data_IF_904814318818
#
_entry.id   IF_904814318818
#
_cell.length_a   1.000
_cell.length_b   1.000
_cell.length_c   1.000
_cell.angle_alpha   90.00
_cell.angle_beta   90.00
_cell.angle_gamma   90.00
#
_symmetry.space_group_name_H-M   'P 1'
#
loop_
_entity.id
_entity.type
_entity.pdbx_description
1 polymer ?
#
# COMPACT_ATOMS: atom_id res chain seq x y z
N UNK A 1 -21.60 -13.57 -6.65
CA UNK A 1 -21.84 -14.85 -6.68
C UNK A 1 -21.39 -16.01 -5.96
N UNK A 2 -22.36 -17.19 -6.08
CA UNK A 2 -21.84 -18.32 -5.25
C UNK A 2 -20.15 -18.81 -6.21
N UNK A 3 -19.44 -19.28 -5.95
CA UNK A 3 -18.28 -19.90 -6.38
C UNK A 3 -19.38 -21.89 -5.89
N UNK A 4 -19.28 -22.26 -7.37
CA UNK A 4 -19.48 -23.90 -7.66
C UNK A 4 -19.16 -24.86 -7.25
N UNK A 5 -17.00 -24.42 -6.78
CA UNK A 5 -15.90 -25.11 -6.08
C UNK A 5 -16.18 -25.36 -4.80
N UNK A 6 -16.32 -24.36 -4.12
CA UNK A 6 -16.23 -24.10 -2.25
C UNK A 6 -17.72 -23.35 -1.91
N UNK A 7 -18.57 -23.26 -2.46
CA UNK A 7 -20.07 -22.46 -2.26
C UNK A 7 -19.82 -21.24 -1.45
N UNK A 8 -18.60 -20.45 -1.33
CA UNK A 8 -18.00 -19.16 -1.05
C UNK A 8 -19.02 -18.25 -1.92
N UNK A 9 -19.53 -17.46 -0.79
CA UNK A 9 -20.31 -15.82 -1.74
C UNK A 9 -19.11 -15.00 -2.15
N UNK A 10 -18.53 -15.08 -3.69
CA UNK A 10 -17.71 -14.07 -4.32
C UNK A 10 -17.93 -13.08 -4.99
N UNK A 11 -17.21 -11.73 -4.47
CA UNK A 11 -18.10 -10.08 -5.34
C UNK A 11 -18.19 -10.50 -6.40
N UNK A 12 -19.06 -9.87 -7.40
CA UNK A 12 -19.28 -10.28 -8.77
C UNK A 12 -17.85 -9.19 -9.89
N UNK A 13 -16.95 -8.79 -8.44
CA UNK A 13 -15.81 -7.93 -9.25
C UNK A 13 -14.75 -9.12 -9.05
N UNK A 14 -14.78 -10.18 -8.78
CA UNK A 14 -13.96 -10.99 -8.64
C UNK A 14 -14.15 -12.11 -9.66
N UNK A 15 -12.78 -12.26 -10.18
CA UNK A 15 -13.41 -13.69 -11.53
C UNK A 15 -12.20 -15.07 -10.86
N UNK A 16 -11.81 -14.70 -9.54
CA UNK A 16 -11.35 -16.07 -8.91
C UNK A 16 -11.28 -16.30 -7.48
N UNK A 17 -12.27 -16.96 -7.26
CA UNK A 17 -12.53 -17.32 -6.04
C UNK A 17 -11.61 -17.76 -5.25
N UNK A 18 -11.24 -17.72 -3.88
CA UNK A 18 -10.09 -18.11 -2.86
C UNK A 18 -9.90 -19.55 -2.71
N UNK A 19 -10.39 -20.09 -3.55
CA UNK A 19 -10.61 -21.72 -3.81
C UNK A 19 -9.39 -21.97 -5.20
N UNK A 20 -8.94 -20.97 -5.40
CA UNK A 20 -8.76 -21.11 -7.47
C UNK A 20 -9.63 -21.33 -8.30
N UNK A 21 -10.61 -21.45 -8.00
CA UNK A 21 -11.88 -21.54 -9.32
C UNK A 21 -12.21 -19.96 -9.91
N UNK A 22 -11.65 -20.08 -10.99
CA UNK A 22 -12.34 -18.85 -12.46
C UNK A 22 -13.62 -19.29 -12.60
N UNK A 23 -14.27 -18.22 -11.84
CA UNK A 23 -15.81 -18.09 -12.22
C UNK A 23 -16.28 -17.32 -13.24
N UNK A 24 -15.15 -17.09 -14.08
CA UNK A 24 -15.39 -16.69 -15.57
C UNK A 24 -15.20 -17.69 -16.30
N UNK A 25 -14.00 -18.56 -16.42
CA UNK A 25 -13.75 -19.57 -17.51
C UNK A 25 -14.25 -20.88 -16.78
N UNK A 26 -14.71 -21.29 -15.68
CA UNK A 26 -15.01 -22.37 -15.34
C UNK A 26 -14.26 -23.55 -15.59
N UNK A 27 -13.01 -23.20 -14.53
CA UNK A 27 -12.16 -24.10 -14.83
C UNK A 27 -11.77 -23.82 -13.74
N UNK A 28 -10.71 -24.59 -12.54
CA UNK A 28 -9.61 -24.18 -11.73
C UNK A 28 -8.29 -24.54 -11.99
N UNK A 29 -7.82 -23.13 -11.80
CA UNK A 29 -6.73 -22.69 -12.13
C UNK A 29 -5.73 -23.85 -11.11
N UNK A 30 -5.09 -25.00 -11.91
CA UNK A 30 -4.34 -25.90 -11.20
C UNK A 30 -2.82 -25.50 -11.38
N UNK A 31 -2.53 -24.12 -10.39
CA UNK A 31 -1.32 -23.85 -9.86
C UNK A 31 -1.12 -24.74 -8.35
N UNK A 32 -0.26 -24.95 -8.30
CA UNK A 32 -0.02 -25.66 -6.76
C UNK A 32 -0.15 -24.42 -5.46
N UNK A 33 0.27 -23.64 -5.85
CA UNK A 33 0.00 -22.14 -4.27
C UNK A 33 -1.70 -22.21 -4.16
N UNK A 34 -2.57 -22.06 -5.75
CA UNK A 34 -3.83 -21.86 -5.60
C UNK A 34 -4.39 -23.12 -4.75
N UNK A 35 -4.05 -24.62 -4.97
CA UNK A 35 -4.72 -25.81 -4.53
C UNK A 35 -4.24 -25.98 -2.85
N UNK A 36 -3.35 -25.78 -2.15
CA UNK A 36 -2.47 -25.48 -0.99
C UNK A 36 -3.60 -24.18 -0.16
N UNK A 37 -3.85 -22.95 -0.80
CA UNK A 37 -4.39 -22.41 -0.31
C UNK A 37 -6.20 -22.45 -0.33
N UNK A 38 -6.63 -23.24 -1.27
CA UNK A 38 -7.65 -23.58 -0.71
C UNK A 38 -8.32 -24.74 0.19
N UNK A 39 -7.00 -25.43 -0.21
CA UNK A 39 -6.90 -26.72 1.44
C UNK A 39 -7.20 -25.69 2.93
N UNK A 40 -5.94 -24.97 2.73
CA UNK A 40 -5.97 -24.72 4.27
C UNK A 40 -7.25 -23.44 4.46
N UNK A 41 -7.63 -22.66 3.04
CA UNK A 41 -9.33 -22.41 3.77
C UNK A 41 -10.80 -23.06 3.80
N UNK A 42 -10.34 -24.27 3.09
CA UNK A 42 -11.30 -25.24 3.81
C UNK A 42 -11.39 -25.84 4.92
N UNK A 43 -9.86 -26.16 5.79
CA UNK A 43 -9.48 -26.68 7.20
C UNK A 43 -9.94 -25.76 7.83
N UNK A 44 -10.16 -24.29 8.11
CA UNK A 44 -10.34 -23.52 8.52
C UNK A 44 -11.53 -23.18 9.10
N UNK A 45 -12.23 -23.53 7.62
CA UNK A 45 -14.18 -23.13 7.62
C UNK A 45 -14.45 -24.55 8.26
N UNK A 46 -14.07 -25.76 8.17
CA UNK A 46 -14.38 -26.69 8.74
C UNK A 46 -14.39 -26.57 10.53
N UNK A 47 -13.01 -26.03 10.84
CA UNK A 47 -12.91 -25.71 12.25
C UNK A 47 -13.77 -24.62 12.75
N UNK A 48 -14.22 -23.77 11.99
CA UNK A 48 -14.92 -22.63 12.08
C UNK A 48 -16.52 -23.41 12.25
N UNK A 49 -16.69 -23.96 11.94
CA UNK A 49 -18.31 -24.94 11.52
C UNK A 49 -18.39 -25.85 13.17
N UNK A 50 -17.35 -26.47 13.19
CA UNK A 50 -17.02 -27.07 14.55
C UNK A 50 -17.29 -26.65 16.24
N UNK A 51 -16.37 -25.47 15.95
CA UNK A 51 -16.83 -24.22 17.15
C UNK A 51 -18.03 -24.13 17.08
N UNK A 52 -18.82 -23.79 15.97
CA UNK A 52 -20.44 -23.37 16.01
C UNK A 52 -21.19 -24.18 16.86
N UNK A 53 -20.62 -25.52 16.19
CA UNK A 53 -21.52 -26.89 17.22
C UNK A 53 -21.46 -26.69 17.91
N UNK A 54 -20.12 -27.11 18.62
CA UNK A 54 -19.89 -26.92 20.40
C UNK A 54 -20.72 -25.64 20.72
N UNK A 55 -20.31 -24.86 20.34
CA UNK A 55 -21.56 -23.45 21.02
C UNK A 55 -23.12 -23.58 21.18
N UNK A 56 -23.56 -23.92 19.83
CA UNK A 56 -25.14 -24.59 19.73
C UNK A 56 -25.49 -26.39 20.60
N UNK A 57 -24.30 -26.71 20.64
CA UNK A 57 -24.98 -27.76 22.42
C UNK A 57 -24.37 -27.11 23.72
N UNK A 58 -23.41 -26.54 23.60
CA UNK A 58 -23.45 -25.99 25.22
C UNK A 58 -24.20 -24.81 24.90
N UNK A 59 -24.67 -24.15 24.44
CA UNK A 59 -26.34 -23.11 24.87
C UNK A 59 -26.95 -24.23 24.87
N UNK A 60 -27.34 -25.84 24.11
CA UNK A 60 -28.61 -26.17 24.72
C UNK A 60 -28.51 -27.33 25.55
N UNK A 61 -27.49 -27.86 26.56
CA UNK A 61 -27.07 -28.13 27.47
C UNK A 61 -27.59 -26.75 28.81
N UNK A 62 -27.07 -25.93 28.37
CA UNK A 62 -28.00 -24.74 29.39
C UNK A 62 -28.95 -24.52 29.56
N UNK A 63 -29.78 -24.58 28.43
CA UNK A 63 -31.59 -23.95 28.11
C UNK A 63 -31.86 -25.36 28.85
N UNK A 64 -31.47 -26.75 29.00
CA UNK A 64 -32.21 -28.10 29.57
C UNK A 64 -31.60 -27.96 30.80
N UNK A 65 -30.41 -27.35 31.37
CA UNK A 65 -30.46 -27.79 32.86
C UNK A 65 -31.55 -27.08 34.13
N UNK A 66 -32.32 -28.29 34.71
CA UNK A 66 -33.56 -27.98 35.57
C UNK A 66 -32.70 -26.48 36.77
N UNK A 67 -33.86 -25.44 36.49
CA UNK A 67 -33.60 -24.68 37.68
C UNK A 67 -33.38 -25.12 38.92
N UNK A 68 -32.54 -24.86 39.98
CA UNK A 68 -32.67 -25.42 41.34
C UNK A 68 -33.95 -24.69 42.27
N UNK A 69 -34.51 -25.61 42.69
CA UNK A 69 -35.68 -25.55 43.26
C UNK A 69 -35.02 -25.01 45.38
N UNK A 70 -34.97 -23.75 45.59
CA UNK A 70 -34.56 -23.65 46.65
C UNK A 70 -36.02 -24.04 47.70
N UNK A 71 -35.40 -24.58 48.31
CA UNK A 71 -36.45 -25.20 49.54
C UNK A 71 -35.77 -24.77 51.00
N UNK A 72 -35.57 -23.85 51.28
CA UNK A 72 -35.78 -23.36 52.79
C UNK A 72 -36.08 -21.86 53.04
N UNK A 73 -37.05 -21.27 54.01
CA UNK A 73 -37.07 -19.65 53.79
C UNK A 73 -36.23 -19.01 54.61
N UNK A 74 -36.30 -17.58 54.06
CA UNK A 74 -34.75 -16.72 54.05
C UNK A 74 -34.57 -16.15 55.43
N UNK A 75 -35.55 -16.87 56.58
CA UNK A 75 -35.30 -15.78 57.78
C UNK A 75 -33.94 -16.52 58.52
N UNK A 76 -33.52 -17.56 58.30
CA UNK A 76 -32.52 -18.33 58.82
C UNK A 76 -30.80 -18.28 58.62
N UNK A 77 -30.52 -16.95 57.63
CA UNK A 77 -29.16 -16.80 57.37
C UNK A 77 -28.77 -15.00 57.41
N UNK A 78 -29.12 -14.77 58.47
CA UNK A 78 -28.59 -13.95 59.47
C UNK A 78 -27.84 -13.82 60.44
N UNK A 79 -26.45 -14.49 60.38
CA UNK A 79 -26.02 -14.17 61.29
C UNK A 79 -24.01 -14.13 61.07
N UNK A 80 -23.93 -13.57 61.13
CA UNK A 80 -22.30 -13.25 61.33
C UNK A 80 -21.03 -14.27 60.32
N UNK A 81 -21.40 -13.89 58.93
CA UNK A 81 -19.62 -13.06 58.76
C UNK A 81 -19.46 -12.05 57.78
N UNK A 82 -19.14 -11.26 58.11
CA UNK A 82 -18.89 -9.80 57.17
C UNK A 82 -18.77 -10.18 55.91
N UNK A 83 -19.26 -10.65 55.25
CA UNK A 83 -19.57 -10.52 53.65
C UNK A 83 -19.15 -9.27 53.10
N UNK A 84 -19.45 -8.12 53.17
CA UNK A 84 -19.07 -6.69 52.46
C UNK A 84 -17.51 -6.73 52.26
N UNK A 85 -16.87 -7.50 52.94
CA UNK A 85 -15.27 -6.81 52.86
C UNK A 85 -14.53 -7.92 51.59
N UNK A 86 -15.07 -9.07 51.86
CA UNK A 86 -14.69 -10.06 51.03
C UNK A 86 -15.50 -10.05 49.36
N UNK A 87 -16.78 -9.85 49.49
CA UNK A 87 -17.37 -9.21 48.11
C UNK A 87 -17.16 -8.11 47.90
N UNK A 88 -16.93 -7.32 48.46
CA UNK A 88 -15.69 -5.93 48.18
C UNK A 88 -14.69 -5.99 47.32
N UNK A 89 -13.89 -6.69 47.76
CA UNK A 89 -13.02 -7.13 47.63
C UNK A 89 -12.75 -8.23 45.79
N UNK A 90 -13.87 -9.06 45.88
CA UNK A 90 -13.87 -10.35 44.96
C UNK A 90 -14.80 -9.30 44.20
N UNK A 91 -15.34 -8.44 44.14
CA UNK A 91 -16.46 -7.19 43.46
C UNK A 91 -15.07 -6.10 42.43
N UNK A 92 -14.87 -5.80 43.70
CA UNK A 92 -13.36 -5.64 42.85
C UNK A 92 -12.66 -6.10 41.88
N UNK A 93 -12.12 -6.93 42.19
CA UNK A 93 -11.47 -7.99 41.04
C UNK A 93 -12.06 -8.49 40.11
N UNK A 94 -13.64 -8.45 40.46
CA UNK A 94 -14.26 -9.17 39.01
C UNK A 94 -14.69 -7.92 38.37
N UNK A 95 -14.61 -6.58 39.15
CA UNK A 95 -14.61 -5.94 37.83
C UNK A 95 -13.41 -5.00 37.17
N UNK A 96 -12.10 -5.36 37.94
CA UNK A 96 -11.31 -4.56 37.24
C UNK A 96 -11.10 -6.24 36.17
N UNK A 97 -11.49 -7.71 36.19
CA UNK A 97 -11.23 -8.35 35.39
C UNK A 97 -12.29 -8.19 34.33
N UNK A 98 -13.32 -7.59 34.66
CA UNK A 98 -14.39 -6.98 33.57
C UNK A 98 -14.15 -6.21 32.71
N UNK A 99 -13.42 -4.84 33.23
CA UNK A 99 -12.73 -4.03 32.47
C UNK A 99 -11.42 -4.21 31.96
N UNK A 100 -10.91 -4.93 31.85
CA UNK A 100 -9.77 -5.65 31.50
C UNK A 100 -9.85 -6.21 30.15
N UNK A 101 -11.58 -7.60 30.75
CA UNK A 101 -12.12 -8.12 29.17
C UNK A 101 -12.80 -6.93 28.44
N UNK A 102 -13.41 -5.75 28.95
CA UNK A 102 -14.10 -4.52 28.29
C UNK A 102 -13.03 -3.81 27.52
N UNK A 103 -11.95 -3.63 28.11
CA UNK A 103 -10.70 -2.86 27.29
C UNK A 103 -10.31 -3.64 26.43
N UNK A 104 -10.12 -5.04 26.55
CA UNK A 104 -9.87 -6.22 25.21
C UNK A 104 -10.90 -6.26 24.88
N UNK A 105 -12.25 -5.99 24.46
CA UNK A 105 -13.14 -6.02 23.50
C UNK A 105 -13.85 -4.91 22.76
N UNK A 106 -13.72 -4.08 23.47
CA UNK A 106 -13.51 -2.43 22.79
C UNK A 106 -12.90 -1.88 21.59
N UNK A 107 -11.04 -2.72 21.51
CA UNK A 107 -10.84 -2.76 20.43
C UNK A 107 -11.05 -3.69 19.30
N UNK A 108 -12.60 -4.83 19.67
CA UNK A 108 -12.33 -5.59 19.32
C UNK A 108 -13.84 -5.53 17.81
N UNK A 109 -15.16 -5.34 18.79
CA UNK A 109 -16.61 -4.83 18.07
C UNK A 109 -16.79 -3.73 18.40
N UNK A 110 -17.07 -3.02 17.30
CA UNK A 110 -17.47 -2.26 17.36
C UNK A 110 -18.06 -1.23 15.59
N UNK A 111 -18.91 -2.16 14.95
CA UNK A 111 -19.62 -1.45 14.12
C UNK A 111 -19.98 -3.09 13.20
N UNK A 112 -21.28 -3.36 13.87
CA UNK A 112 -22.67 -4.14 12.74
C UNK A 112 -23.66 -3.47 14.24
N UNK A 113 -23.90 -2.73 14.49
CA UNK A 113 -25.75 -2.56 13.67
C UNK A 113 -26.54 -1.48 13.37
N UNK A 114 -26.62 -1.13 12.31
CA UNK A 114 -27.87 -0.07 11.59
C UNK A 114 -27.88 -0.59 10.46
N UNK A 115 -29.16 -1.00 10.25
CA UNK A 115 -30.06 -1.51 9.08
C UNK A 115 -30.45 -0.19 8.63
N UNK A 116 -30.47 0.12 7.15
CA UNK A 116 -31.12 1.05 6.55
C UNK A 116 -30.76 0.10 5.08
N UNK A 117 -32.20 -0.20 4.61
CA UNK A 117 -32.71 -0.86 3.70
C UNK A 117 -32.87 0.08 2.61
N UNK A 118 -32.17 0.41 1.36
CA UNK A 118 -32.72 1.02 0.30
C UNK A 118 -32.18 0.11 -0.96
N UNK A 119 -32.80 0.20 -1.89
CA UNK A 119 -32.89 -0.70 -3.03
C UNK A 119 -31.94 -0.65 -4.24
N UNK A 120 -31.92 -1.41 -5.08
CA UNK A 120 -30.88 -1.10 -6.14
C UNK A 120 -31.83 -0.88 -7.28
N UNK A 121 -31.06 1.17 -7.48
CA UNK A 121 -32.03 1.34 -8.80
C UNK A 121 -30.91 0.74 -10.01
N UNK A 122 -31.11 0.35 -11.01
CA UNK A 122 -30.17 -0.18 -12.22
C UNK A 122 -29.93 0.59 -13.03
N UNK A 123 -28.97 0.58 -13.66
CA UNK A 123 -28.04 0.86 -14.96
C UNK A 123 -27.90 -0.34 -16.10
N UNK A 124 -28.36 -1.04 -16.82
CA UNK A 124 -27.71 -2.06 -17.58
C UNK A 124 -27.05 -1.75 -18.73
N UNK A 125 -26.12 -3.02 -19.24
CA UNK A 125 -25.15 -2.42 -20.02
C UNK A 125 -25.55 -1.95 -21.07
N UNK A 126 -24.66 -1.87 -22.16
CA UNK A 126 -24.39 -2.93 -23.37
C UNK A 126 -23.29 -3.09 -23.81
N UNK A 127 -22.36 -4.30 -23.71
CA UNK A 127 -21.78 -4.28 -25.13
C UNK A 127 -20.07 -4.64 -25.53
N UNK A 128 -19.81 -6.05 -25.02
CA UNK A 128 -18.64 -6.29 -26.07
C UNK A 128 -18.83 -7.87 -26.28
N UNK A 129 -19.56 -8.16 -27.49
CA UNK A 129 -19.30 -9.64 -27.78
C UNK A 129 -17.84 -9.98 -27.91
N UNK A 130 -17.61 -11.20 -27.75
CA UNK A 130 -16.57 -12.12 -28.47
C UNK A 130 -16.10 -12.14 -30.06
N UNK A 131 -15.53 -12.27 -30.25
CA UNK A 131 -15.06 -12.66 -31.72
C UNK A 131 -13.73 -13.57 -31.74
N UNK A 132 -13.69 -14.88 -32.10
CA UNK A 132 -12.41 -15.34 -32.20
C UNK A 132 -12.03 -15.27 -33.53
N UNK A 133 -11.09 -15.70 -33.46
CA UNK A 133 -10.27 -15.52 -35.18
C UNK A 133 -9.07 -16.45 -35.05
N UNK A 134 -8.74 -17.72 -35.53
CA UNK A 134 -7.33 -18.48 -35.79
C UNK A 134 -6.38 -17.77 -36.12
N UNK A 135 -5.25 -18.46 -35.97
CA UNK A 135 -4.09 -18.19 -36.60
C UNK A 135 -4.18 -19.26 -38.00
N UNK A 136 -2.94 -17.96 -38.50
CA UNK A 136 -1.60 -19.12 -39.19
C UNK A 136 -0.40 -18.91 -39.00
N UNK A 137 0.41 -19.90 -39.43
CA UNK A 137 1.72 -19.80 -39.35
C UNK A 137 2.45 -19.17 -40.48
N UNK A 138 3.66 -19.18 -40.05
CA UNK A 138 4.61 -18.20 -41.10
C UNK A 138 5.92 -17.38 -40.94
N UNK A 139 7.14 -18.20 -40.62
CA UNK A 139 8.27 -18.23 -40.74
C UNK A 139 9.24 -17.54 -40.18
N UNK A 140 10.18 -18.69 -39.72
CA UNK A 140 12.02 -18.24 -39.25
C UNK A 140 12.78 -17.19 -40.53
N UNK A 141 13.25 -16.71 -39.76
CA UNK A 141 14.80 -16.42 -40.00
C UNK A 141 15.96 -15.06 -39.76
N UNK A 142 16.68 -15.43 -39.77
CA UNK A 142 18.16 -14.45 -39.87
C UNK A 142 18.89 -14.04 -38.22
N UNK A 143 19.73 -14.93 -38.28
CA UNK A 143 21.00 -14.73 -37.35
C UNK A 143 21.84 -12.96 -37.68
N UNK A 144 22.50 -12.61 -37.09
CA UNK A 144 23.75 -11.61 -37.58
C UNK A 144 23.96 -11.17 -36.17
N UNK A 145 25.63 -11.85 -36.54
CA UNK A 145 26.30 -11.43 -35.09
C UNK A 145 27.12 -10.37 -35.45
N UNK A 146 27.89 -10.02 -34.23
CA UNK A 146 28.79 -9.31 -34.18
C UNK A 146 29.17 -9.01 -32.25
N UNK A 147 30.05 -9.69 -32.43
CA UNK A 147 31.72 -9.58 -31.71
C UNK A 147 32.81 -7.77 -31.37
N UNK A 148 32.70 -7.45 -30.87
CA UNK A 148 33.50 -7.65 -29.41
C UNK A 148 33.95 -5.89 -29.23
N UNK A 149 34.30 -6.03 -27.56
CA UNK A 149 35.10 -5.23 -27.25
C UNK A 149 35.26 -5.28 -25.73
N UNK A 150 35.86 -6.33 -25.18
CA UNK A 150 36.40 -6.70 -23.70
C UNK A 150 37.28 -5.38 -23.31
N UNK A 151 37.07 -5.07 -22.03
CA UNK A 151 38.30 -4.41 -20.87
C UNK A 151 37.51 -4.69 -19.68
N UNK A 152 38.43 -5.46 -18.99
CA UNK A 152 39.15 -5.94 -17.44
C UNK A 152 37.99 -6.68 -16.44
N UNK A 153 39.00 -7.16 -16.01
CA UNK A 153 38.19 -8.72 -15.13
C UNK A 153 38.07 -8.22 -13.66
N UNK A 154 37.21 -8.52 -13.07
CA UNK A 154 37.21 -8.61 -11.67
C UNK A 154 35.94 -9.45 -11.10
N UNK A 155 36.27 -11.31 -11.73
CA UNK A 155 35.55 -12.00 -11.14
C UNK A 155 35.13 -12.02 -9.88
N UNK A 156 33.98 -12.15 -9.92
CA UNK A 156 32.96 -12.86 -8.93
C UNK A 156 32.07 -13.78 -9.61
N UNK A 157 32.35 -15.08 -9.33
CA UNK A 157 31.87 -16.14 -9.73
C UNK A 157 30.01 -16.08 -9.67
N UNK A 158 29.57 -16.01 -11.06
CA UNK A 158 28.49 -15.96 -11.51
C UNK A 158 27.89 -17.39 -11.68
N UNK A 159 27.22 -18.13 -10.12
CA UNK A 159 26.07 -18.73 -10.37
C UNK A 159 24.81 -18.21 -11.34
N UNK A 160 24.86 -19.22 -12.29
CA UNK A 160 24.16 -18.91 -12.96
C UNK A 160 22.53 -18.90 -12.40
N UNK A 161 21.86 -18.34 -11.32
CA UNK A 161 20.92 -17.94 -10.89
C UNK A 161 19.72 -17.83 -11.97
N UNK A 162 18.62 -18.03 -12.02
CA UNK A 162 17.73 -17.22 -13.04
C UNK A 162 17.50 -15.76 -12.71
N UNK A 163 17.42 -14.89 -13.09
CA UNK A 163 17.63 -13.56 -12.97
C UNK A 163 15.74 -12.91 -13.34
N UNK A 164 15.25 -12.72 -12.28
CA UNK A 164 13.64 -12.83 -12.68
C UNK A 164 13.61 -11.61 -12.87
N UNK A 165 13.16 -11.39 -14.32
CA UNK A 165 12.53 -9.53 -15.01
C UNK A 165 11.55 -9.03 -14.24
N UNK A 166 11.23 -8.13 -14.16
CA UNK A 166 10.29 -7.32 -14.38
C UNK A 166 9.71 -7.18 -15.86
N UNK A 167 8.39 -7.03 -16.01
CA UNK A 167 8.03 -6.83 -17.38
C UNK A 167 6.66 -5.80 -16.78
N UNK A 168 6.94 -4.66 -17.50
CA UNK A 168 5.95 -3.97 -18.13
C UNK A 168 5.52 -3.59 -19.43
N UNK A 169 3.96 -4.42 -19.71
CA UNK A 169 2.86 -4.42 -20.88
C UNK A 169 2.38 -3.45 -21.04
N UNK A 170 2.14 -2.31 -20.46
CA UNK A 170 1.93 -1.21 -20.42
C UNK A 170 1.66 -0.44 -22.05
N UNK A 171 0.84 0.48 -22.31
CA UNK A 171 0.57 0.53 -23.43
C UNK A 171 0.02 2.22 -23.04
N UNK A 172 0.99 3.24 -23.76
CA UNK A 172 0.51 4.55 -24.03
C UNK A 172 -1.06 5.06 -24.63
N UNK A 173 -1.50 4.81 -25.60
CA UNK A 173 -2.82 4.82 -25.96
C UNK A 173 -3.99 4.55 -25.55
N UNK A 174 -3.62 3.52 -24.69
CA UNK A 174 -4.57 2.62 -24.02
C UNK A 174 -4.76 3.47 -22.64
N UNK A 175 -3.57 3.71 -21.94
CA UNK A 175 -3.62 4.45 -20.73
C UNK A 175 -3.86 5.81 -21.09
N UNK A 176 -3.63 6.60 -22.35
CA UNK A 176 -3.94 8.17 -22.36
C UNK A 176 -5.50 7.58 -23.07
N UNK A 177 -6.25 6.95 -23.45
CA UNK A 177 -7.70 6.63 -23.79
C UNK A 177 -8.34 6.93 -22.20
N UNK A 178 -7.49 5.89 -20.96
CA UNK A 178 -8.28 6.00 -19.57
C UNK A 178 -8.48 7.59 -19.01
N UNK A 179 -6.81 8.14 -18.97
CA UNK A 179 -6.61 9.32 -18.77
C UNK A 179 -7.54 10.41 -19.41
N UNK A 180 -7.37 10.60 -20.73
CA UNK A 180 -8.25 11.71 -21.70
C UNK A 180 -9.68 11.47 -21.15
N UNK A 181 -10.66 10.45 -21.08
CA UNK A 181 -11.95 10.00 -20.70
C UNK A 181 -12.31 10.85 -19.12
N UNK A 182 -11.12 10.14 -18.34
CA UNK A 182 -10.97 10.53 -16.62
C UNK A 182 -11.09 12.19 -16.55
N UNK A 183 -9.91 12.88 -17.69
CA UNK A 183 -10.08 14.37 -17.49
C UNK A 183 -11.27 15.37 -17.77
N UNK A 184 -11.89 14.26 -18.87
CA UNK A 184 -13.19 14.80 -19.38
C UNK A 184 -14.31 14.63 -18.25
N UNK A 185 -14.45 13.70 -17.33
CA UNK A 185 -15.29 13.28 -16.38
C UNK A 185 -15.23 14.18 -15.44
N UNK A 186 -13.51 14.21 -14.86
CA UNK A 186 -13.71 15.40 -14.07
C UNK A 186 -14.15 16.73 -14.13
N UNK A 187 -14.22 17.18 -15.56
CA UNK A 187 -14.85 18.89 -15.89
C UNK A 187 -16.07 18.60 -15.72
N UNK A 188 -16.73 17.53 -16.11
CA UNK A 188 -18.26 17.56 -16.21
C UNK A 188 -18.61 17.46 -14.45
N UNK A 189 -17.29 16.83 -13.43
CA UNK A 189 -18.36 16.98 -12.47
C UNK A 189 -17.46 17.88 -11.52
N UNK A 190 -17.32 18.69 -11.60
CA UNK A 190 -16.52 19.81 -11.16
C UNK A 190 -15.15 19.02 -10.38
N UNK A 191 -14.27 18.15 -10.46
CA UNK A 191 -13.53 17.88 -9.67
C UNK A 191 -13.66 16.33 -9.43
N UNK A 192 -15.08 16.24 -8.93
CA UNK A 192 -15.47 14.90 -8.00
C UNK A 192 -14.89 13.53 -8.78
N UNK A 193 -15.05 13.58 -9.96
CA UNK A 193 -14.56 12.44 -10.98
C UNK A 193 -13.28 11.74 -10.31
N UNK A 194 -12.28 13.03 -9.40
CA UNK A 194 -10.39 12.97 -9.44
C UNK A 194 -10.27 11.03 -8.56
N UNK A 195 -11.29 11.19 -7.50
CA UNK A 195 -10.72 9.94 -6.64
C UNK A 195 -11.16 8.61 -7.67
N UNK A 196 -12.05 8.15 -8.39
CA UNK A 196 -12.12 7.34 -9.23
C UNK A 196 -11.27 7.49 -10.33
N UNK A 197 -11.10 8.39 -11.32
CA UNK A 197 -9.87 8.37 -11.92
C UNK A 197 -8.80 8.32 -11.41
N UNK A 198 -7.93 8.93 -10.41
CA UNK A 198 -6.69 7.94 -9.55
C UNK A 198 -6.35 6.50 -9.61
N UNK A 199 -7.82 6.40 -8.79
CA UNK A 199 -7.74 4.61 -8.82
C UNK A 199 -7.72 3.72 -9.82
N UNK A 200 -8.58 4.52 -11.09
CA UNK A 200 -8.76 3.61 -12.22
C UNK A 200 -6.99 3.24 -13.07
N UNK A 201 -6.29 5.09 -12.90
CA UNK A 201 -5.35 4.79 -13.55
C UNK A 201 -3.69 4.13 -12.60
N UNK A 202 -4.12 4.22 -11.23
CA UNK A 202 -3.24 2.85 -10.49
C UNK A 202 -3.41 1.87 -10.82
N UNK A 203 -4.98 1.30 -10.85
CA UNK A 203 -5.37 0.15 -11.07
C UNK A 203 -4.85 -0.62 -12.61
N UNK A 204 -5.14 0.75 -13.57
CA UNK A 204 -3.86 0.12 -14.94
C UNK A 204 -2.78 0.13 -14.78
N UNK A 205 -1.98 0.78 -14.30
CA UNK A 205 -0.78 0.73 -14.04
C UNK A 205 -0.26 -0.77 -13.38
N UNK A 206 -0.27 -0.95 -12.22
CA UNK A 206 -0.34 -2.04 -11.49
C UNK A 206 -0.83 -3.49 -11.93
N UNK A 207 -1.84 -3.90 -12.62
CA UNK A 207 -2.00 -4.65 -13.55
C UNK A 207 -1.49 -5.00 -14.63
N UNK A 208 -0.27 -3.68 -15.15
CA UNK A 208 0.05 -3.62 -16.45
C UNK A 208 1.97 -4.38 -16.16
N UNK A 209 1.78 -4.72 -14.66
CA UNK A 209 3.20 -4.89 -14.09
C UNK A 209 3.08 -5.99 -13.60
N UNK A 210 4.21 -6.97 -14.07
CA UNK A 210 4.12 -8.59 -14.57
C UNK A 210 5.34 -8.37 -13.65
N UNK A 211 5.44 -9.52 -12.88
CA UNK A 211 6.71 -10.14 -12.17
C UNK A 211 6.47 -11.66 -12.45
N UNK A 212 7.21 -12.13 -12.76
CA UNK A 212 7.55 -13.53 -12.95
C UNK A 212 6.45 -14.47 -12.96
N UNK A 213 5.73 -13.43 -14.71
CA UNK A 213 4.68 -13.67 -15.48
C UNK A 213 3.49 -14.09 -14.66
N UNK A 214 3.59 -13.20 -13.62
CA UNK A 214 1.98 -13.00 -12.93
C UNK A 214 2.02 -11.38 -12.62
N UNK A 215 0.57 -10.60 -12.96
CA UNK A 215 0.65 -9.60 -12.95
C UNK A 215 0.45 -8.80 -11.54
N UNK A 216 0.77 -7.89 -11.20
CA UNK A 216 0.39 -7.37 -9.92
C UNK A 216 -1.31 -6.75 -9.72
N UNK A 217 -1.84 -6.64 -8.96
CA UNK A 217 -3.71 -5.89 -8.67
C UNK A 217 -3.15 -5.25 -7.58
N UNK A 218 -4.69 -4.24 -7.85
CA UNK A 218 -4.73 -3.30 -7.05
C UNK A 218 -6.31 -2.80 -6.49
N UNK A 219 -6.62 -3.34 -4.92
CA UNK A 219 -7.84 -3.31 -4.73
C UNK A 219 -8.15 -1.91 -4.39
N UNK A 220 -8.07 -1.03 -4.30
CA UNK A 220 -8.44 0.23 -3.29
C UNK A 220 -9.81 0.61 -4.32
N UNK A 221 -10.62 1.33 -4.09
CA UNK A 221 -11.78 2.22 -4.26
C UNK A 221 -11.90 3.48 -4.09
N UNK A 222 -12.28 4.10 -5.13
CA UNK A 222 -12.74 5.81 -4.85
C UNK A 222 -13.23 5.96 -3.95
N UNK A 223 -14.30 5.52 -3.23
CA UNK A 223 -14.86 5.76 -2.23
C UNK A 223 -14.04 6.29 -0.77
N UNK A 224 -13.04 4.92 -0.54
CA UNK A 224 -12.14 4.94 0.41
C UNK A 224 -10.88 6.46 0.17
N UNK A 225 -10.59 6.95 -0.76
CA UNK A 225 -9.82 7.95 -1.17
C UNK A 225 -10.65 9.31 -1.18
N UNK A 226 -11.77 9.36 -1.40
CA UNK A 226 -12.70 10.51 -0.86
C UNK A 226 -12.96 10.65 0.35
N UNK A 227 -13.15 10.18 1.01
CA UNK A 227 -13.21 10.18 2.87
C UNK A 227 -11.74 10.67 3.38
N UNK A 228 -11.48 10.16 2.67
CA UNK A 228 -9.60 10.32 2.97
C UNK A 228 -9.41 12.32 2.97
N UNK A 229 -9.84 12.44 1.41
CA UNK A 229 -9.45 13.80 0.98
C UNK A 229 -10.60 14.74 1.61
N UNK A 230 -11.69 14.29 2.04
CA UNK A 230 -12.53 15.02 3.25
C UNK A 230 -12.00 15.26 4.62
N UNK A 231 -11.32 14.63 5.22
CA UNK A 231 -10.79 14.67 6.63
C UNK A 231 -9.29 15.61 6.05
N UNK A 232 -8.82 15.51 5.23
CA UNK A 232 -7.37 16.56 4.46
C UNK A 232 -7.98 17.98 4.49
N UNK A 233 -9.40 18.07 3.30
CA UNK A 233 -10.23 19.17 3.36
C UNK A 233 -10.67 20.26 4.37
N UNK A 234 -11.19 19.27 5.53
CA UNK A 234 -11.51 19.86 7.22
C UNK A 234 -10.31 20.44 7.68
N UNK A 235 -8.96 19.92 7.29
CA UNK A 235 -7.46 20.62 7.81
C UNK A 235 -7.42 22.05 6.85
N UNK A 236 -7.92 21.75 5.70
CA UNK A 236 -7.03 22.79 4.62
C UNK A 236 -7.92 24.06 4.73
N UNK A 237 -9.52 23.74 5.23
CA UNK A 237 -10.98 24.65 6.19
C UNK A 237 -9.93 25.49 6.97
N UNK A 238 -9.81 24.64 8.42
CA UNK A 238 -8.89 25.47 9.44
C UNK A 238 -7.98 26.12 9.00
N UNK A 239 -7.32 25.78 8.13
CA UNK A 239 -6.01 26.57 7.41
C UNK A 239 -6.39 27.75 6.91
N UNK A 240 -7.22 28.18 5.90
CA UNK A 240 -7.84 29.08 5.39
C UNK A 240 -8.47 30.37 6.41
N UNK A 241 -9.08 29.69 7.26
CA UNK A 241 -9.87 30.07 8.62
C UNK A 241 -9.27 30.84 9.34
N UNK A 242 -7.91 30.10 9.56
CA UNK A 242 -7.12 30.66 10.31
C UNK A 242 -6.22 32.27 9.30
N UNK A 243 -5.75 32.02 8.17
CA UNK A 243 -5.05 32.84 7.54
C UNK A 243 -6.15 34.22 7.24
N UNK A 244 -7.80 33.90 6.83
CA UNK A 244 -8.45 35.29 6.46
C UNK A 244 -9.02 35.56 8.36
N UNK A 245 -9.05 35.07 9.55
CA UNK A 245 -9.09 35.55 10.73
C UNK A 245 -7.39 36.88 10.65
N UNK A 246 -6.81 36.55 10.56
CA UNK A 246 -5.59 37.21 10.77
C UNK A 246 -5.54 38.67 9.36
N UNK A 247 -6.91 38.23 8.62
CA UNK A 247 -7.31 40.36 8.11
C UNK A 247 -8.09 40.58 8.93
N UNK A 248 -8.91 40.23 9.46
CA UNK A 248 -9.78 40.78 10.76
C UNK A 248 -9.45 41.11 11.79
N UNK A 249 -8.31 40.41 12.32
CA UNK A 249 -8.12 41.06 13.54
C UNK A 249 -6.19 41.38 13.67
N UNK A 250 -6.10 42.48 13.10
CA UNK A 250 -4.67 43.02 12.52
C UNK A 250 -3.41 43.19 13.91
N UNK A 251 -3.61 42.12 14.79
CA UNK A 251 -2.81 42.23 15.67
C UNK A 251 -1.25 41.31 15.44
N UNK A 252 -0.23 41.94 15.07
CA UNK A 252 1.16 41.65 14.72
C UNK A 252 1.46 39.97 15.56
N UNK A 253 1.59 39.80 16.55
CA UNK A 253 1.57 38.60 17.35
C UNK A 253 1.04 37.93 17.65
N UNK A 254 -0.42 37.69 16.92
CA UNK A 254 -1.71 36.77 16.94
C UNK A 254 -1.03 36.00 15.23
N UNK A 255 -1.08 36.86 14.54
CA UNK A 255 -0.81 36.66 13.49
C UNK A 255 0.49 35.63 13.32
N UNK A 256 1.66 36.31 13.87
CA UNK A 256 2.64 35.45 14.10
C UNK A 256 2.53 34.07 14.80
N UNK A 257 1.29 34.40 16.11
CA UNK A 257 1.77 33.22 16.27
C UNK A 257 0.58 31.91 16.17
N UNK A 258 0.11 32.68 15.47
CA UNK A 258 -1.21 31.36 13.90
C UNK A 258 -0.85 30.92 13.36
N UNK A 259 0.36 31.84 12.51
CA UNK A 259 1.05 30.92 11.22
C UNK A 259 2.59 29.98 11.99
N UNK A 260 2.92 29.90 13.19
CA UNK A 260 3.92 29.40 13.90
C UNK A 260 2.89 28.07 14.30
N UNK A 261 2.16 27.97 14.65
CA UNK A 261 1.00 27.13 15.29
C UNK A 261 0.44 26.23 13.78
N UNK A 262 0.37 26.85 12.71
CA UNK A 262 0.04 26.20 11.43
C UNK A 262 0.74 25.13 11.10
N UNK A 263 2.39 25.79 11.01
CA UNK A 263 3.23 25.52 10.30
C UNK A 263 4.02 24.16 11.49
N UNK A 264 3.82 24.35 12.91
CA UNK A 264 3.61 23.14 13.85
C UNK A 264 2.87 22.16 13.12
N UNK A 265 1.35 22.10 12.87
CA UNK A 265 1.04 21.02 12.52
C UNK A 265 1.19 20.16 11.18
N UNK A 266 1.40 21.00 9.86
CA UNK A 266 1.82 20.63 8.87
C UNK A 266 3.28 20.15 9.33
N UNK A 267 3.82 20.17 10.47
CA UNK A 267 5.28 19.46 10.75
C UNK A 267 4.91 18.18 11.01
N UNK A 268 3.42 18.17 11.80
CA UNK A 268 3.15 16.46 12.91
C UNK A 268 2.69 16.02 12.14
N UNK A 269 1.95 16.57 11.00
CA UNK A 269 1.05 15.74 9.77
C UNK A 269 2.06 15.19 8.44
N UNK A 270 3.02 15.59 8.17
CA UNK A 270 4.00 14.95 7.36
C UNK A 270 4.44 13.76 7.42
N UNK A 271 4.79 13.33 8.66
CA UNK A 271 4.94 11.85 9.15
C UNK A 271 3.88 11.09 9.09
N UNK A 272 2.88 11.12 10.04
CA UNK A 272 1.88 10.76 9.95
C UNK A 272 1.17 10.21 8.46
N UNK A 273 1.09 11.18 7.77
CA UNK A 273 0.71 10.63 6.42
C UNK A 273 1.88 9.93 6.01
N UNK A 274 2.87 10.09 5.59
CA UNK A 274 3.80 9.19 4.98
C UNK A 274 3.62 7.53 5.33
N UNK A 275 3.47 7.59 6.72
CA UNK A 275 3.18 5.99 7.30
C UNK A 275 1.91 5.46 6.71
N UNK A 276 0.86 6.43 6.91
CA UNK A 276 -0.99 5.64 6.85
C UNK A 276 -0.86 6.05 4.76
N UNK A 277 0.18 6.47 4.10
CA UNK A 277 -0.08 6.66 2.84
C UNK A 277 0.68 5.18 2.32
N UNK A 278 1.83 4.81 3.06
CA UNK A 278 2.09 3.54 3.00
C UNK A 278 1.61 2.31 3.40
N UNK A 279 0.62 2.42 4.47
CA UNK A 279 -0.20 0.97 4.76
C UNK A 279 -1.64 1.06 3.73
N UNK A 280 -1.86 2.55 3.45
CA UNK A 280 -2.74 2.25 2.69
C UNK A 280 -2.44 1.67 1.27
N UNK A 281 -1.54 1.72 0.03
CA UNK A 281 -0.83 1.71 -0.31
C UNK A 281 -0.77 0.31 -0.36
N UNK A 282 0.44 -0.58 0.08
CA UNK A 282 0.89 -1.74 0.53
C UNK A 282 -0.79 -2.47 0.72
N UNK A 283 -1.80 -2.46 1.30
CA UNK A 283 -2.64 -3.18 2.12
C UNK A 283 -3.88 -3.35 0.87
N UNK A 284 -3.27 -2.33 -0.08
CA UNK A 284 -4.23 -2.55 -1.26
C UNK A 284 -3.78 -2.79 -2.82
N UNK A 285 -2.30 -3.45 -2.63
CA UNK A 285 -1.36 -3.77 -3.66
C UNK A 285 -1.40 -5.88 -3.10
N UNK A 286 -1.61 -6.34 -4.17
CA UNK A 286 -1.67 -7.93 -4.12
C UNK A 286 -0.89 -8.63 -5.59
N UNK A 287 -0.14 -10.04 -5.26
CA UNK A 287 0.47 -10.06 -6.32
C UNK A 287 0.34 -11.79 -6.08
N UNK A 288 -0.27 -12.84 -6.84
CA UNK A 288 -0.60 -13.83 -6.76
C UNK A 288 -1.40 -14.44 -5.50
N UNK A 289 -2.66 -13.51 -5.29
CA UNK A 289 -3.26 -13.55 -4.41
C UNK A 289 -2.84 -12.52 -2.75
N UNK A 290 -1.63 -13.02 -2.48
CA UNK A 290 -1.09 -12.37 -1.41
C UNK A 290 -0.67 -10.77 -0.94
N UNK A 291 -1.07 -9.95 -0.29
CA UNK A 291 -1.37 -9.04 0.52
C UNK A 291 0.28 -8.46 0.08
N UNK A 292 0.92 -7.25 0.20
CA UNK A 292 1.65 -6.37 0.73
C UNK A 292 1.11 -5.84 2.50
N UNK A 293 1.88 -5.41 2.92
CA UNK A 293 1.65 -4.71 4.46
C UNK A 293 2.71 -3.99 4.76
N UNK A 294 2.48 -3.11 5.48
CA UNK A 294 3.31 -1.77 5.71
C UNK A 294 2.98 -1.81 7.55
N UNK A 295 3.92 -1.86 8.84
CA UNK A 295 3.80 -2.29 9.99
C UNK A 295 4.72 -1.11 10.72
N UNK A 296 4.82 -0.43 10.10
CA UNK A 296 5.87 0.70 10.44
C UNK A 296 5.07 1.63 11.46
N UNK A 297 5.33 2.20 12.76
CA UNK A 297 5.06 2.94 14.02
C UNK A 297 4.92 4.59 13.38
N UNK A 298 4.22 5.21 13.54
CA UNK A 298 4.03 6.71 13.38
C UNK A 298 5.49 7.11 14.36
N UNK A 299 5.04 6.48 15.53
CA UNK A 299 6.12 7.13 16.63
C UNK A 299 7.79 7.09 16.23
N UNK A 300 7.71 6.11 15.31
CA UNK A 300 9.55 5.48 15.20
C UNK A 300 9.71 6.51 14.07
N UNK A 301 8.44 6.98 13.29
CA UNK A 301 9.04 7.89 12.11
C UNK A 301 9.09 9.36 12.69
N UNK A 302 8.48 9.63 13.48
CA UNK A 302 8.15 11.33 13.77
C UNK A 302 9.82 11.06 14.83
N UNK A 303 9.95 10.44 15.08
CA UNK A 303 11.81 10.39 16.23
C UNK A 303 12.74 10.96 14.82
N UNK A 304 12.22 10.20 14.01
CA UNK A 304 13.77 10.44 12.80
C UNK A 304 13.31 11.68 11.88
N UNK A 305 12.11 12.18 12.17
CA UNK A 305 11.96 12.98 11.15
C UNK A 305 11.73 14.44 11.77
N UNK A 306 11.30 14.83 12.72
CA UNK A 306 11.31 16.13 13.43
C UNK A 306 12.61 16.23 13.86
N UNK A 307 13.63 15.98 14.82
CA UNK A 307 14.78 16.10 14.58
C UNK A 307 15.66 16.51 13.09
N UNK A 308 14.92 15.53 12.04
CA UNK A 308 16.12 15.25 10.97
C UNK A 308 15.36 16.74 9.99
N UNK A 309 14.09 17.24 10.29
CA UNK A 309 13.93 18.57 9.36
C UNK A 309 14.25 19.59 9.76
N UNK A 310 14.29 20.33 11.04
CA UNK A 310 15.14 20.82 11.82
C UNK A 310 16.38 20.90 11.59
N UNK A 311 17.10 19.84 11.72
CA UNK A 311 18.60 19.46 11.12
C UNK A 311 19.08 19.59 9.43
N UNK A 312 17.86 19.55 8.98
CA UNK A 312 17.74 19.96 7.74
C UNK A 312 17.64 21.39 7.30
N UNK A 313 17.03 21.79 7.67
CA UNK A 313 17.08 23.76 7.94
C UNK A 313 18.18 23.99 8.02
N UNK A 314 18.67 23.82 9.45
CA UNK A 314 20.19 24.11 9.66
C UNK A 314 21.56 24.70 9.22
N UNK A 315 21.34 22.90 8.27
CA UNK A 315 22.55 22.74 7.39
C UNK A 315 21.87 23.09 5.75
N UNK A 316 21.10 23.86 5.58
CA UNK A 316 20.67 24.60 4.18
C UNK A 316 20.87 23.00 3.60
N UNK A 317 19.59 22.48 3.88
CA UNK A 317 19.21 20.83 3.02
C UNK A 317 20.62 19.58 3.10
N UNK A 318 21.90 20.36 3.50
CA UNK A 318 22.12 19.19 3.32
C UNK A 318 22.36 17.95 4.36
N UNK A 319 21.68 18.04 5.02
CA UNK A 319 21.31 16.52 6.32
C UNK A 319 20.15 16.19 5.44
N UNK A 320 19.22 16.72 4.82
CA UNK A 320 18.50 15.96 3.74
C UNK A 320 18.60 14.63 3.53
N UNK A 321 19.45 14.25 2.78
CA UNK A 321 20.38 12.83 2.57
C UNK A 321 20.37 11.89 3.51
N UNK A 322 20.21 12.21 4.45
CA UNK A 322 20.69 11.09 5.95
C UNK A 322 19.33 11.25 6.20
N UNK A 323 18.70 12.10 6.49
CA UNK A 323 16.63 11.60 6.44
C UNK A 323 16.13 10.93 5.82
N UNK A 324 16.55 11.38 4.10
CA UNK A 324 15.82 10.66 3.33
C UNK A 324 16.16 9.14 3.41
N UNK A 325 17.39 8.87 3.47
CA UNK A 325 17.60 7.22 3.98
C UNK A 325 17.34 7.01 5.36
N UNK A 326 17.45 7.42 6.08
CA UNK A 326 17.01 6.79 7.32
C UNK A 326 15.46 6.23 7.01
N UNK A 327 14.51 7.54 6.67
CA UNK A 327 13.47 7.20 6.22
C UNK A 327 13.02 6.09 5.22
N UNK A 328 13.90 6.05 4.10
CA UNK A 328 13.97 5.03 3.16
C UNK A 328 14.29 3.65 4.19
N UNK A 329 14.96 3.23 5.05
CA UNK A 329 15.77 2.26 5.69
C UNK A 329 13.92 1.93 6.25
N UNK A 330 13.72 3.18 7.44
CA UNK A 330 12.47 2.95 8.27
C UNK A 330 11.64 2.08 6.82
N UNK A 331 11.19 2.79 5.86
CA UNK A 331 10.05 2.27 4.69
C UNK A 331 10.19 0.76 4.48
N UNK A 332 11.19 0.17 4.05
CA UNK A 332 11.32 -0.80 4.07
C UNK A 332 11.95 -1.88 4.87
N UNK A 333 12.28 -1.66 6.10
CA UNK A 333 12.27 -2.52 6.88
C UNK A 333 11.43 -2.91 7.51
N UNK A 334 10.23 -1.71 7.35
CA UNK A 334 8.59 -2.10 8.06
C UNK A 334 7.55 -2.30 6.56
N UNK A 335 8.02 -2.92 5.64
CA UNK A 335 7.46 -3.20 4.19
C UNK A 335 7.19 -4.87 4.40
N UNK A 336 6.25 -5.48 4.15
CA UNK A 336 5.85 -6.71 3.82
C UNK A 336 5.08 -7.89 2.62
N UNK A 337 5.40 -8.65 2.56
CA UNK A 337 4.97 -9.47 1.59
C UNK A 337 4.69 -10.99 2.45
N UNK A 338 2.93 -11.03 2.69
CA UNK A 338 2.35 -12.36 3.15
C UNK A 338 2.75 -12.04 4.68
N UNK A 339 3.65 -13.01 4.87
CA UNK A 339 4.39 -12.94 6.65
C UNK A 339 5.79 -12.54 6.64
N UNK A 340 6.21 -12.12 5.06
CA UNK A 340 7.81 -12.16 5.51
C UNK A 340 8.28 -10.87 4.71
N UNK A 341 9.03 -10.10 5.74
CA UNK A 341 9.39 -9.06 5.66
C UNK A 341 10.46 -8.65 4.75
N UNK A 342 10.59 -7.59 3.98
CA UNK A 342 11.78 -6.50 3.42
C UNK A 342 12.78 -6.34 4.50
N UNK A 343 13.90 -6.49 3.96
CA UNK A 343 15.44 -5.81 4.45
C UNK A 343 15.75 -4.69 3.79
N UNK A 344 16.05 -3.94 4.50
CA UNK A 344 17.30 -2.88 3.86
C UNK A 344 18.86 -3.06 4.70
N UNK A 345 20.18 -3.31 4.11
CA UNK A 345 21.28 -3.58 4.50
C UNK A 345 22.14 -2.02 4.18
N UNK A 346 22.04 -1.05 3.76
CA UNK A 346 22.15 0.13 3.12
C UNK A 346 22.85 0.76 3.95
N UNK A 347 24.02 1.35 4.24
CA UNK A 347 24.73 2.35 5.27
C UNK A 347 24.62 3.77 3.97
N UNK A 348 24.66 4.63 5.55
CA UNK A 348 24.31 6.38 4.87
C UNK A 348 25.92 7.01 4.60
N UNK A 349 27.04 6.50 5.09
CA UNK A 349 27.96 6.83 4.76
C UNK A 349 28.19 6.41 3.16
N UNK A 350 28.02 6.01 2.30
CA UNK A 350 28.48 5.33 1.16
C UNK A 350 28.09 5.99 -0.12
N UNK A 351 27.16 6.91 0.07
CA UNK A 351 26.88 8.38 -0.77
C UNK A 351 26.67 9.10 -0.59
N UNK A 352 27.65 9.69 0.68
CA UNK A 352 27.12 11.19 0.99
C UNK A 352 28.20 12.05 0.32
N UNK A 353 29.43 11.34 0.52
CA UNK A 353 30.06 11.95 -0.80
C UNK A 353 29.76 12.49 -2.04
N UNK A 354 28.96 11.38 -2.44
CA UNK A 354 28.19 11.63 -4.17
C UNK A 354 27.12 12.91 -4.04
N UNK A 355 26.36 12.71 -2.95
CA UNK A 355 25.60 13.84 -2.60
C UNK A 355 26.08 15.46 -2.17
N UNK A 356 27.21 15.12 -1.52
CA UNK A 356 28.02 16.42 -1.29
C UNK A 356 28.53 16.75 -2.49
N UNK A 357 29.18 16.51 -3.81
CA UNK A 357 29.70 16.53 -4.94
C UNK A 357 28.93 17.28 -5.63
N UNK A 358 27.55 16.62 -5.85
CA UNK A 358 26.26 16.48 -6.56
C UNK A 358 25.49 18.01 -5.90
N UNK A 359 25.85 18.37 -4.43
CA UNK A 359 25.51 19.86 -4.14
C UNK A 359 25.85 21.00 -4.76
N UNK A 360 27.23 20.52 -4.20
CA UNK A 360 28.21 21.61 -5.04
C UNK A 360 28.27 21.48 -6.16
N UNK A 361 28.08 20.86 -7.12
CA UNK A 361 27.66 20.80 -8.86
C UNK A 361 26.85 21.16 -9.09
N UNK A 362 25.45 21.78 -8.39
CA UNK A 362 24.43 22.28 -8.85
C UNK A 362 24.43 23.68 -9.02
N UNK A 363 25.50 24.16 -8.20
CA UNK A 363 25.86 25.89 -8.26
C UNK A 363 26.42 26.16 -9.88
N UNK A 364 26.76 24.46 -10.38
CA UNK A 364 27.68 25.15 -11.71
C UNK A 364 27.06 24.38 -13.39
N UNK A 365 26.58 23.62 -12.41
CA UNK A 365 25.27 22.91 -13.94
C UNK A 365 24.14 23.04 -13.79
N UNK A 366 23.32 23.99 -12.60
CA UNK A 366 22.18 24.41 -12.85
C UNK A 366 21.14 22.65 -12.15
N UNK A 367 21.96 22.27 -11.96
CA UNK A 367 21.43 21.08 -10.86
C UNK A 367 21.26 19.83 -11.91
N UNK A 368 21.80 19.70 -13.56
CA UNK A 368 21.86 18.97 -14.33
C UNK A 368 22.10 17.43 -13.53
N UNK A 369 23.75 17.22 -12.79
CA UNK A 369 23.78 16.12 -11.81
C UNK A 369 23.44 15.83 -11.07
N UNK A 370 21.94 16.44 -10.19
CA UNK A 370 20.87 15.78 -9.88
C UNK A 370 20.55 13.99 -10.36
N UNK A 371 20.59 14.48 -11.77
CA UNK A 371 19.91 12.65 -12.31
C UNK A 371 20.92 12.05 -12.63
N UNK A 372 22.67 12.05 -12.18
CA UNK A 372 23.13 10.87 -12.34
C UNK A 372 23.39 10.78 -10.53
N UNK A 373 23.26 11.37 -9.52
CA UNK A 373 23.09 11.10 -8.53
C UNK A 373 21.96 10.43 -7.89
N UNK A 374 20.77 10.41 -8.46
CA UNK A 374 19.46 9.96 -8.76
C UNK A 374 19.60 8.59 -9.02
N UNK A 375 20.00 8.37 -10.30
CA UNK A 375 20.62 7.03 -10.92
C UNK A 375 21.38 6.10 -10.42
N UNK A 376 22.51 6.95 -9.60
CA UNK A 376 23.12 6.06 -8.64
C UNK A 376 22.53 5.85 -7.03
N UNK A 377 21.79 6.64 -6.71
CA UNK A 377 20.97 6.63 -5.39
C UNK A 377 19.93 5.57 -5.29
N UNK A 378 19.11 5.19 -6.67
CA UNK A 378 18.62 4.42 -7.03
C UNK A 378 18.99 2.55 -6.75
N UNK A 379 20.09 2.97 -7.59
CA UNK A 379 21.02 1.52 -8.32
C UNK A 379 21.22 0.92 -6.73
N UNK A 380 21.84 2.04 -5.74
CA UNK A 380 22.29 1.80 -4.51
C UNK A 380 21.20 1.00 -3.30
N UNK A 381 19.99 1.94 -3.58
CA UNK A 381 18.75 1.77 -2.51
C UNK A 381 18.22 0.21 -3.26
N UNK A 382 17.99 0.17 -4.12
CA UNK A 382 17.48 -1.78 -4.95
C UNK A 382 18.61 -2.51 -4.67
N UNK A 383 20.38 -2.45 -4.59
CA UNK A 383 21.15 -3.02 -4.55
C UNK A 383 20.98 -3.88 -3.18
N UNK A 384 20.80 -2.68 -2.05
CA UNK A 384 20.73 -2.84 -0.95
C UNK A 384 19.26 -3.42 0.08
N UNK A 385 18.10 -3.49 -1.11
CA UNK A 385 17.08 -4.24 -0.82
C UNK A 385 17.11 -5.49 -0.67
N UNK A 386 17.17 -6.35 0.12
CA UNK A 386 16.07 -7.77 0.12
C UNK A 386 15.25 -8.29 0.35
N UNK A 387 15.16 -9.31 -0.16
CA UNK A 387 13.34 -10.27 0.32
C UNK A 387 14.30 -11.57 0.51
N UNK A 388 13.71 -12.36 1.86
CA UNK A 388 14.51 -13.34 2.20
C UNK A 388 16.07 -13.69 1.75
N UNK A 389 16.51 -14.67 0.28
CA UNK A 389 17.66 -14.74 0.12
C UNK A 389 17.85 -14.16 -1.42
N UNK A 390 16.54 -12.93 -1.71
CA UNK A 390 16.41 -12.68 -2.82
C UNK A 390 17.08 -11.20 -2.75
N UNK A 391 17.82 -10.72 -3.70
CA UNK A 391 18.40 -8.83 -3.86
C UNK A 391 17.42 -8.39 -4.99
N UNK A 392 17.38 -7.61 -4.96
CA UNK A 392 17.03 -6.21 -5.88
C UNK A 392 18.18 -5.82 -6.89
N UNK A 393 17.87 -5.75 -8.19
CA UNK A 393 19.18 -5.32 -8.93
C UNK A 393 18.77 -4.13 -9.98
N UNK A 394 19.00 -2.83 -9.73
CA UNK A 394 19.00 -1.94 -10.82
C UNK A 394 20.14 -2.00 -11.81
N UNK A 395 19.80 -1.36 -12.90
CA UNK A 395 21.24 -0.65 -14.00
C UNK A 395 20.59 0.49 -14.86
N UNK A 396 19.82 1.23 -13.89
CA UNK A 396 19.44 2.39 -14.48
C UNK A 396 20.79 3.63 -14.66
N UNK A 397 21.04 4.26 -15.49
CA UNK A 397 22.11 4.88 -16.06
C UNK A 397 21.59 6.57 -15.75
N UNK A 398 22.87 7.33 -15.52
CA UNK A 398 22.28 8.75 -15.32
C UNK A 398 22.02 9.19 -16.51
N UNK A 399 22.84 9.03 -17.48
CA UNK A 399 22.35 9.92 -19.05
C UNK A 399 21.06 9.23 -19.80
N UNK A 400 20.85 8.08 -19.64
CA UNK A 400 19.70 7.52 -19.96
C UNK A 400 18.50 7.89 -19.41
N UNK A 401 18.39 8.31 -17.74
CA UNK A 401 17.65 8.84 -17.21
C UNK A 401 17.16 10.00 -17.45
N UNK A 402 18.24 11.13 -17.46
CA UNK A 402 18.53 12.32 -17.80
C UNK A 402 17.89 12.51 -19.15
N UNK A 403 17.71 11.48 -20.24
CA UNK A 403 17.34 12.24 -21.66
C UNK A 403 16.19 11.44 -21.36
N UNK A 404 15.60 10.72 -20.83
CA UNK A 404 14.05 10.13 -20.29
C UNK A 404 13.57 11.11 -19.88
N UNK A 405 13.97 12.07 -18.69
CA UNK A 405 12.72 12.93 -18.20
C UNK A 405 13.02 13.95 -19.20
N UNK A 406 14.00 14.85 -19.74
CA UNK A 406 13.96 16.27 -20.26
C UNK A 406 13.17 15.43 -21.66
N UNK A 407 12.99 14.63 -22.42
CA UNK A 407 11.87 14.05 -23.15
C UNK A 407 10.54 14.19 -22.94
N UNK A 408 10.48 13.80 -21.64
CA UNK A 408 9.25 13.55 -21.48
C UNK A 408 8.76 15.15 -20.72
N UNK A 409 9.16 15.70 -20.40
CA UNK A 409 9.22 17.68 -20.30
C UNK A 409 8.93 17.79 -21.26
N UNK A 410 9.89 17.52 -22.47
CA UNK A 410 9.19 18.40 -23.53
C UNK A 410 8.11 17.92 -24.47
N UNK A 411 7.77 16.94 -24.03
CA UNK A 411 6.81 16.03 -24.44
C UNK A 411 5.28 16.81 -24.08
N UNK A 412 5.30 16.37 -22.58
CA UNK A 412 4.38 17.25 -21.50
C UNK A 412 4.48 18.78 -22.26
N UNK A 413 5.31 19.46 -22.45
CA UNK A 413 5.00 21.33 -22.67
C UNK A 413 4.41 21.35 -23.96
N UNK A 414 5.00 20.62 -25.28
CA UNK A 414 4.57 21.26 -26.86
C UNK A 414 3.11 20.12 -26.62
N UNK A 415 2.55 19.81 -25.84
CA UNK A 415 1.86 19.13 -25.89
C UNK A 415 0.51 19.89 -24.90
N UNK A 416 0.91 20.66 -24.06
CA UNK A 416 0.34 21.51 -23.38
C UNK A 416 -0.55 20.40 -21.66
N UNK A 417 0.50 19.56 -21.96
CA UNK A 417 0.13 18.45 -20.67
C UNK A 417 -0.32 17.21 -21.21
N UNK A 418 -0.89 17.24 -22.52
CA UNK A 418 -1.74 16.27 -23.16
C UNK A 418 -1.10 14.99 -23.84
N UNK A 419 0.48 14.70 -23.34
CA UNK A 419 1.70 14.10 -23.31
C UNK A 419 1.67 13.32 -21.75
N UNK A 420 1.12 13.93 -21.22
CA UNK A 420 1.61 13.15 -20.04
C UNK A 420 1.35 11.44 -19.34
N UNK A 421 0.23 10.91 -20.15
CA UNK A 421 0.14 9.54 -19.57
C UNK A 421 1.11 8.59 -20.56
N UNK A 422 1.78 9.31 -21.62
CA UNK A 422 2.78 8.72 -22.53
C UNK A 422 4.01 8.96 -21.66
N UNK A 423 3.97 9.58 -20.95
CA UNK A 423 5.31 10.41 -20.04
C UNK A 423 5.27 9.16 -19.38
N UNK A 424 4.16 8.88 -18.38
CA UNK A 424 3.99 8.13 -17.08
C UNK A 424 4.65 6.37 -17.84
N UNK A 425 3.92 5.78 -19.30
CA UNK A 425 3.64 4.80 -19.20
C UNK A 425 5.36 4.49 -19.98
N UNK A 426 6.37 5.80 -19.87
CA UNK A 426 7.88 5.28 -20.84
C UNK A 426 8.30 5.70 -19.47
N UNK A 427 8.31 5.87 -18.11
CA UNK A 427 9.02 6.12 -17.26
C UNK A 427 8.90 4.41 -16.45
N UNK A 428 7.56 4.80 -16.39
CA UNK A 428 7.24 3.21 -15.65
C UNK A 428 7.82 2.08 -16.14
N UNK A 429 8.15 1.54 -17.95
CA UNK A 429 8.45 0.96 -18.54
C UNK A 429 10.42 1.09 -18.47
N UNK A 430 10.37 2.24 -18.32
CA UNK A 430 12.38 2.08 -18.03
C UNK A 430 12.54 1.65 -16.76
N UNK A 431 11.40 2.10 -15.75
CA UNK A 431 11.86 1.93 -14.43
C UNK A 431 12.02 0.15 -14.10
N UNK A 432 11.23 -0.59 -14.86
CA UNK A 432 11.19 -1.69 -14.81
C UNK A 432 11.68 -2.84 -15.54
N UNK A 433 12.40 -2.21 -16.93
CA UNK A 433 13.28 -2.61 -18.02
C UNK A 433 14.47 -2.80 -17.12
N UNK A 434 14.84 -1.68 -16.40
CA UNK A 434 16.03 -1.55 -15.63
C UNK A 434 16.22 -2.22 -14.02
N UNK A 435 14.84 -3.18 -14.05
CA UNK A 435 14.75 -3.60 -12.12
C UNK A 435 14.95 -5.01 -12.51
N UNK A 436 15.55 -5.76 -12.02
CA UNK A 436 15.81 -7.29 -11.64
C UNK A 436 16.22 -7.79 -10.05
N UNK A 437 15.48 -9.20 -10.23
CA UNK A 437 15.87 -9.73 -9.12
C UNK A 437 16.58 -11.02 -9.28
N UNK A 438 17.67 -11.24 -8.56
CA UNK A 438 19.01 -11.84 -8.14
C UNK A 438 18.37 -13.12 -7.18
N UNK A 439 17.94 -14.71 -7.59
CA UNK A 439 17.76 -15.41 -6.63
C UNK A 439 16.51 -16.21 -7.39
N UNK A 440 16.25 -17.44 -7.39
CA UNK A 440 15.10 -18.09 -6.99
C UNK A 440 14.22 -17.62 -5.86
N UNK A 441 12.81 -17.21 -6.31
CA UNK A 441 12.06 -16.87 -5.82
C UNK A 441 11.00 -18.23 -5.53
N UNK A 442 11.39 -18.94 -3.90
CA UNK A 442 10.61 -20.05 -3.64
C UNK A 442 9.51 -19.22 -2.58
N UNK A 443 8.48 -19.06 -3.64
CA UNK A 443 6.86 -18.93 -3.19
C UNK A 443 6.35 -20.12 -2.25
N UNK A 444 6.25 -20.98 -2.28
CA UNK A 444 5.50 -22.30 -1.62
C UNK A 444 5.85 -22.03 -0.33
N UNK A 445 6.47 -21.43 0.43
CA UNK A 445 6.59 -20.88 1.80
C UNK A 445 5.72 -19.87 2.32
N UNK A 446 5.80 -19.23 1.39
CA UNK A 446 5.18 -17.85 1.86
C UNK A 446 3.55 -17.62 1.91
N UNK A 447 2.72 -17.51 3.67
CA UNK A 447 2.02 -17.09 4.20
C UNK A 447 0.88 -15.87 4.11
N UNK A 448 -0.12 -15.94 3.54
CA UNK A 448 -1.08 -14.87 3.84
C UNK A 448 -1.10 -14.92 5.43
N UNK A 449 -0.59 -13.77 5.76
CA UNK A 449 -0.66 -13.25 6.99
C UNK A 449 -2.50 -12.57 7.55
N UNK A 450 -3.27 -13.11 8.60
CA UNK A 450 -4.53 -13.07 8.89
C UNK A 450 -4.39 -11.69 9.64
N UNK A 451 -3.40 -11.14 9.90
CA UNK A 451 -3.32 -9.60 10.26
C UNK A 451 -3.70 -8.88 9.10
N UNK A 452 -4.31 -8.42 8.52
CA UNK A 452 -4.79 -7.06 7.61
C UNK A 452 -5.11 -6.14 8.99
N UNK A 453 -4.26 -5.30 8.90
CA UNK A 453 -4.68 -4.09 10.00
C UNK A 453 -6.07 -3.64 9.03
N UNK A 454 -6.79 -2.98 10.07
CA UNK A 454 -7.98 -2.41 10.01
C UNK A 454 -8.08 -1.31 8.84
N UNK A 455 -8.96 -1.17 7.71
CA UNK A 455 -8.69 -0.49 6.81
C UNK A 455 -9.40 1.43 6.88
N UNK A 456 -10.14 1.26 8.57
CA UNK A 456 -10.32 2.69 8.57
C UNK A 456 -9.55 3.69 9.27
N UNK A 457 -9.60 4.36 8.58
CA UNK A 457 -8.36 5.79 8.79
C UNK A 457 -7.21 6.02 8.03
N UNK A 458 -6.73 4.69 7.14
CA UNK A 458 -5.00 5.04 6.18
C UNK A 458 -4.93 5.76 4.87
N UNK A 459 -6.53 6.18 4.70
CA UNK A 459 -6.31 6.97 2.92
C UNK A 459 -6.11 8.44 3.22
N UNK A 460 -6.49 9.12 4.73
CA UNK A 460 -6.02 10.31 4.73
C UNK A 460 -4.35 10.59 4.43
N UNK A 461 -3.91 10.11 4.23
CA UNK A 461 -2.39 10.60 3.77
C UNK A 461 -2.38 10.29 2.00
N UNK A 462 -2.75 9.57 1.51
CA UNK A 462 -2.98 9.78 -0.23
C UNK A 462 -3.63 11.07 -0.39
N UNK A 463 -4.22 12.11 0.39
CA UNK A 463 -4.80 12.70 0.03
C UNK A 463 -3.46 13.97 0.40
N UNK A 464 -3.05 13.76 1.53
CA UNK A 464 -1.10 14.97 1.63
C UNK A 464 -0.41 14.54 0.55
N UNK A 465 -0.50 13.32 0.24
CA UNK A 465 -0.18 13.13 -1.05
C UNK A 465 -0.30 13.82 -2.70
N UNK A 466 0.17 14.91 -2.66
CA UNK A 466 0.55 15.74 -3.61
C UNK A 466 1.43 15.04 -4.51
N UNK A 467 0.81 14.33 -5.79
CA UNK A 467 1.75 14.20 -6.92
C UNK A 467 2.32 15.00 -7.56
N UNK A 468 2.76 16.14 -7.03
CA UNK A 468 3.63 17.06 -6.56
C UNK A 468 4.78 16.48 -6.95
N UNK A 469 5.39 16.35 -8.38
CA UNK A 469 6.50 15.49 -9.20
C UNK A 469 6.50 14.50 -8.66
N UNK A 470 5.87 13.11 -9.33
CA UNK A 470 6.59 11.92 -9.71
C UNK A 470 7.63 11.17 -9.25
N UNK A 471 7.87 11.20 -7.75
CA UNK A 471 8.85 10.72 -6.84
C UNK A 471 8.43 9.68 -6.24
N UNK A 472 7.37 8.67 -6.07
CA UNK A 472 6.79 7.40 -6.04
C UNK A 472 6.64 6.15 -6.16
N UNK A 473 7.80 6.43 -7.94
CA UNK A 473 8.73 5.44 -8.11
C UNK A 473 10.00 4.96 -7.85
N UNK A 474 10.27 5.29 -6.52
CA UNK A 474 11.32 5.01 -5.75
C UNK A 474 13.08 5.68 -6.89
N UNK A 475 12.72 6.68 -7.36
CA UNK A 475 13.77 7.87 -8.01
C UNK A 475 14.27 8.53 -6.85
#
# INVERSE_FOLDING_TARGET
MKCPNCNSSVPNSWNICRCGYNLKAGESVTKPIYKRNAEVVKSKEEEKQEIRNDIREINNTIKNKPKPRIKKPVSEITEVIDTDSLVAKQKAEMLKASEAIRRRNIDGDATQILNVSETPIGLTDPGYSKESEQAPDGNQSAQGDMEAGRIGEGIISSGTGSSNKFNFRGKGRTYFKIFFLNRLLMLCTIGIYYFWAKIKERRYLYNQTELDGDSLDYHATGLELLFAYLKVAVLVLIVVGVEYLKEIYPGELIVIIAGLVLSLIFFIVTPIAMVLTQRFRYSRTSWRGIRFSFRGKIRELMRIQIPGILLTILTFFIYYYYLHFKTRDYNINNTYFGDTKFGFDGNSSDLIKKYLLAYVLTLFTFGIYWWWFAAERHRYYWAHTYFKNIRFRSTIQGKPLFWLKLTNLLLIVFTLGLGYPYAVIRETRFIFDNLYLDGELDFQEIMQDAKSPSAVGEGIADAFDIDLIGMDLGI
#
